data_IF_877693966740
#
_entry.id   IF_877693966740
#
_cell.length_a   1.000
_cell.length_b   1.000
_cell.length_c   1.000
_cell.angle_alpha   90.00
_cell.angle_beta   90.00
_cell.angle_gamma   90.00
#
_symmetry.space_group_name_H-M   'P 1'
#
loop_
_entity.id
_entity.type
_entity.pdbx_description
1 polymer ?
#
# COMPACT_ATOMS: atom_id res chain seq x y z
N UNK A 1 -13.89 -25.02 -7.65
CA UNK A 1 -14.38 -23.78 -7.44
C UNK A 1 -14.76 -23.60 -5.70
N UNK A 2 -15.05 -25.52 -5.04
CA UNK A 2 -15.17 -25.38 -3.67
C UNK A 2 -14.24 -25.86 -3.23
N UNK A 3 -13.29 -25.88 -3.98
CA UNK A 3 -11.48 -26.94 -3.26
C UNK A 3 -10.90 -25.07 -3.18
N UNK A 4 -10.54 -24.03 -3.80
CA UNK A 4 -10.37 -23.11 -3.70
C UNK A 4 -10.87 -21.98 -2.93
N UNK A 5 -12.03 -22.31 -1.71
CA UNK A 5 -12.69 -21.40 -1.14
C UNK A 5 -12.42 -21.99 0.01
N UNK A 6 -12.49 -23.59 -0.09
CA UNK A 6 -11.76 -24.00 1.34
C UNK A 6 -10.23 -24.29 1.75
N UNK A 7 -9.50 -23.23 0.39
CA UNK A 7 -7.75 -23.22 0.62
C UNK A 7 -8.01 -21.86 1.28
N UNK A 8 -8.38 -20.78 0.44
CA UNK A 8 -9.16 -19.53 0.98
C UNK A 8 -9.50 -19.38 2.67
N UNK A 9 -10.55 -20.10 2.97
CA UNK A 9 -10.84 -20.18 4.49
C UNK A 9 -9.95 -20.76 5.43
N UNK A 10 -9.13 -21.71 4.91
CA UNK A 10 -8.12 -22.56 5.79
C UNK A 10 -7.17 -21.56 5.88
N UNK A 11 -6.57 -20.83 4.69
CA UNK A 11 -5.42 -19.47 4.82
C UNK A 11 -5.66 -18.48 5.70
N UNK A 12 -7.09 -18.17 5.39
CA UNK A 12 -7.78 -16.89 6.64
C UNK A 12 -7.42 -17.86 7.58
N UNK A 13 -8.33 -18.85 8.26
CA UNK A 13 -8.17 -19.41 9.51
C UNK A 13 -6.56 -19.45 10.42
N UNK A 14 -5.31 -19.67 9.18
CA UNK A 14 -4.36 -20.14 9.82
C UNK A 14 -3.85 -18.53 9.99
N UNK A 15 -3.61 -17.60 9.33
CA UNK A 15 -3.54 -15.89 9.41
C UNK A 15 -4.38 -15.51 11.01
N UNK A 16 -5.32 -16.02 11.19
CA UNK A 16 -6.02 -15.27 12.24
C UNK A 16 -5.65 -16.09 13.70
N UNK A 17 -4.85 -17.35 13.46
CA UNK A 17 -4.63 -18.23 14.27
C UNK A 17 -2.84 -18.23 14.61
N UNK A 18 -2.47 -18.13 13.52
CA UNK A 18 -0.87 -17.90 13.54
C UNK A 18 -0.51 -16.40 14.47
N UNK A 19 0.17 -17.01 15.68
CA UNK A 19 0.99 -16.37 16.70
C UNK A 19 1.69 -15.09 16.15
N UNK A 20 1.42 -13.98 15.85
CA UNK A 20 2.46 -12.70 16.07
C UNK A 20 3.79 -13.08 16.81
N UNK A 21 4.25 -13.77 16.12
CA UNK A 21 5.17 -14.13 17.09
C UNK A 21 6.24 -13.16 17.40
N UNK A 22 6.51 -11.70 16.69
CA UNK A 22 7.93 -10.96 16.28
C UNK A 22 7.73 -9.60 16.38
N UNK A 23 6.38 -9.36 16.81
CA UNK A 23 5.96 -7.82 17.32
C UNK A 23 5.65 -7.64 18.44
N UNK A 24 6.25 -7.26 19.10
CA UNK A 24 5.24 -6.75 20.80
C UNK A 24 4.68 -7.73 21.69
N UNK A 25 5.16 -8.70 22.48
CA UNK A 25 4.73 -9.15 23.49
C UNK A 25 3.90 -8.48 24.54
N UNK A 26 3.91 -7.00 24.49
CA UNK A 26 3.44 -6.31 25.28
C UNK A 26 2.00 -5.46 25.00
N UNK A 27 1.73 -5.73 23.65
CA UNK A 27 0.44 -5.20 23.66
C UNK A 27 -0.57 -5.68 23.68
N UNK A 28 -1.22 -5.11 25.13
CA UNK A 28 -2.47 -5.99 25.17
C UNK A 28 -4.12 -5.67 24.43
N UNK A 29 -4.77 -6.49 23.89
CA UNK A 29 -5.80 -6.28 23.14
C UNK A 29 -6.84 -5.53 24.08
N UNK A 30 -6.88 -4.13 23.30
CA UNK A 30 -8.10 -3.20 23.80
C UNK A 30 -9.00 -2.85 23.20
N UNK A 31 -9.86 -2.93 22.93
CA UNK A 31 -11.16 -2.79 22.40
C UNK A 31 -10.64 -1.31 21.82
N UNK A 32 -10.61 -0.30 22.77
CA UNK A 32 -9.60 0.95 22.10
C UNK A 32 -8.84 0.90 20.63
N UNK A 33 -8.20 -0.35 20.67
CA UNK A 33 -7.03 -0.20 19.70
C UNK A 33 -7.82 -0.65 18.24
N UNK A 34 -8.47 -1.70 18.49
CA UNK A 34 -9.72 -2.24 17.58
C UNK A 34 -10.46 -1.37 17.01
N UNK A 35 -11.49 -0.42 17.84
CA UNK A 35 -11.86 0.50 17.09
C UNK A 35 -10.77 1.69 16.36
N UNK A 36 -9.87 2.30 16.85
CA UNK A 36 -9.07 2.90 15.84
C UNK A 36 -8.43 2.09 14.98
N UNK A 37 -7.87 1.12 14.92
CA UNK A 37 -7.97 0.26 13.82
C UNK A 37 -8.95 -0.04 12.50
N UNK A 38 -10.04 0.15 13.49
CA UNK A 38 -11.55 0.11 12.20
C UNK A 38 -11.45 1.69 11.42
N UNK A 39 -11.36 2.56 12.13
CA UNK A 39 -11.37 3.84 12.11
C UNK A 39 -10.29 4.59 10.89
N UNK A 40 -9.18 3.84 11.13
CA UNK A 40 -8.02 4.03 10.04
C UNK A 40 -7.82 2.96 9.28
N UNK A 41 -8.77 1.81 9.43
CA UNK A 41 -8.78 0.76 8.04
C UNK A 41 -9.83 1.39 6.89
N UNK A 42 -11.05 2.09 7.47
CA UNK A 42 -12.37 2.90 7.18
C UNK A 42 -12.02 3.91 6.72
N UNK A 43 -10.96 4.63 7.24
CA UNK A 43 -10.60 5.92 6.55
C UNK A 43 -9.52 6.08 5.15
N UNK A 44 -8.39 4.90 5.62
CA UNK A 44 -7.83 4.30 4.23
C UNK A 44 -8.73 3.91 2.80
N UNK A 45 -9.88 3.03 3.40
CA UNK A 45 -10.52 2.17 2.27
C UNK A 45 -11.74 3.60 1.77
N UNK A 46 -11.60 4.38 2.08
CA UNK A 46 -12.30 5.73 1.73
C UNK A 46 -11.86 6.73 0.79
N UNK A 47 -9.87 6.55 0.49
CA UNK A 47 -9.97 7.13 0.02
C UNK A 47 -9.75 6.55 -1.43
N UNK A 48 -10.34 5.85 -1.94
CA UNK A 48 -10.73 4.82 -2.76
C UNK A 48 -12.29 5.21 -2.98
N UNK A 49 -12.75 5.59 -2.48
CA UNK A 49 -14.30 6.29 -3.00
C UNK A 49 -14.19 6.66 -4.60
N UNK A 50 -13.50 7.07 -5.57
CA UNK A 50 -13.87 7.53 -6.80
C UNK A 50 -13.73 5.60 -7.59
N UNK A 51 -13.04 5.20 -7.09
CA UNK A 51 -12.39 3.29 -7.47
C UNK A 51 -14.24 2.50 -7.17
N UNK A 52 -15.05 2.99 -6.47
CA UNK A 52 -15.98 2.38 -5.58
C UNK A 52 -17.37 3.00 -6.37
N UNK A 53 -17.27 4.55 -6.42
CA UNK A 53 -18.42 5.02 -7.35
C UNK A 53 -18.39 4.25 -9.00
N UNK A 54 -17.24 4.37 -9.73
CA UNK A 54 -17.14 3.87 -10.54
C UNK A 54 -17.54 2.15 -10.62
N UNK A 55 -17.33 1.60 -9.39
CA UNK A 55 -17.46 -0.25 -9.50
C UNK A 55 -19.22 0.40 -10.02
N UNK A 56 -20.37 1.02 -9.03
CA UNK A 56 -21.31 1.02 -8.43
C UNK A 56 -21.64 1.71 -9.80
N UNK A 57 -21.70 2.03 -10.39
CA UNK A 57 -21.64 2.73 -12.26
C UNK A 57 -21.87 1.92 -12.98
N UNK A 58 -20.56 1.00 -13.06
CA UNK A 58 -19.99 0.18 -14.09
C UNK A 58 -21.59 -1.26 -13.72
N UNK A 59 -21.62 -1.39 -12.46
CA UNK A 59 -22.22 -2.74 -11.93
C UNK A 59 -23.75 -2.47 -12.03
N UNK A 60 -24.45 -1.26 -12.05
CA UNK A 60 -25.47 -0.53 -12.13
C UNK A 60 -25.87 -1.03 -14.32
N UNK A 61 -24.72 -0.55 -14.66
CA UNK A 61 -25.12 -0.21 -15.91
C UNK A 61 -24.77 -1.72 -16.56
N UNK A 62 -24.10 -2.58 -16.45
CA UNK A 62 -23.93 -3.94 -15.97
C UNK A 62 -25.40 -5.25 -15.95
N UNK A 63 -25.93 -4.87 -14.99
CA UNK A 63 -27.50 -4.84 -14.65
C UNK A 63 -28.44 -4.42 -16.01
N UNK A 64 -28.44 -2.75 -15.95
CA UNK A 64 -29.32 -2.26 -16.94
C UNK A 64 -29.26 -2.63 -18.42
N UNK A 65 -28.02 -3.43 -18.95
CA UNK A 65 -27.49 -3.99 -19.89
C UNK A 65 -27.83 -4.88 -20.34
N UNK A 66 -27.91 -6.34 -19.26
CA UNK A 66 -28.66 -7.59 -19.09
C UNK A 66 -26.83 -8.27 -19.36
N UNK A 67 -25.79 -7.81 -19.11
CA UNK A 67 -24.70 -8.33 -18.63
C UNK A 67 -24.77 -9.89 -18.45
N UNK A 68 -23.95 -10.71 -18.91
CA UNK A 68 -24.13 -11.64 -18.27
C UNK A 68 -24.11 -12.22 -16.31
N UNK A 69 -25.14 -13.08 -15.71
CA UNK A 69 -24.81 -12.99 -14.40
C UNK A 69 -24.08 -13.32 -13.63
N UNK A 70 -22.83 -14.56 -14.12
CA UNK A 70 -21.57 -14.83 -14.21
C UNK A 70 -20.61 -13.91 -14.15
N UNK A 71 -20.85 -12.54 -14.83
CA UNK A 71 -19.66 -11.49 -14.55
C UNK A 71 -20.11 -10.89 -13.75
N UNK A 72 -21.07 -10.64 -13.30
CA UNK A 72 -21.96 -9.95 -12.64
C UNK A 72 -21.76 -10.29 -10.83
N UNK A 73 -21.87 -11.59 -11.22
CA UNK A 73 -21.75 -12.58 -9.52
C UNK A 73 -20.32 -12.19 -9.29
N UNK A 74 -19.28 -12.47 -10.11
CA UNK A 74 -17.47 -12.86 -10.43
C UNK A 74 -17.33 -11.13 -9.54
N UNK A 75 -18.16 -10.28 -9.97
CA UNK A 75 -17.21 -8.92 -9.85
C UNK A 75 -18.17 -8.68 -8.24
N UNK A 76 -18.78 -9.13 -8.00
CA UNK A 76 -19.55 -8.69 -6.68
C UNK A 76 -18.80 -9.93 -5.66
N UNK A 77 -18.22 -11.26 -6.03
CA UNK A 77 -17.27 -11.62 -5.00
C UNK A 77 -16.07 -10.80 -4.64
N UNK A 78 -15.80 -9.91 -6.22
CA UNK A 78 -14.33 -9.49 -5.65
C UNK A 78 -14.54 -8.27 -4.93
N UNK A 79 -15.36 -7.65 -5.09
CA UNK A 79 -15.74 -6.18 -3.90
C UNK A 79 -15.70 -6.75 -2.81
N UNK A 80 -16.86 -7.85 -2.55
CA UNK A 80 -17.18 -8.23 -0.93
C UNK A 80 -15.48 -9.06 -0.52
N UNK A 81 -14.54 -9.58 -1.57
CA UNK A 81 -13.44 -9.82 -1.12
C UNK A 81 -12.10 -8.45 -0.63
N UNK A 82 -12.41 -7.62 -1.39
CA UNK A 82 -11.83 -6.56 -1.16
C UNK A 82 -12.08 -5.66 0.06
N UNK A 83 -13.76 -5.95 0.46
CA UNK A 83 -14.14 -5.46 1.74
C UNK A 83 -14.00 -6.32 2.58
N UNK A 84 -13.72 -7.82 2.83
CA UNK A 84 -13.01 -8.83 3.83
C UNK A 84 -11.66 -8.75 3.87
N UNK A 85 -10.96 -8.42 2.91
CA UNK A 85 -9.81 -7.99 3.30
C UNK A 85 -9.09 -6.92 3.99
N UNK A 86 -9.76 -5.62 3.15
CA UNK A 86 -9.57 -4.67 4.84
C UNK A 86 -10.39 -4.94 6.35
N UNK A 87 -11.23 -5.81 6.25
CA UNK A 87 -11.81 -5.85 7.39
C UNK A 87 -10.96 -6.97 8.43
N UNK A 88 -10.09 -7.56 7.80
CA UNK A 88 -9.45 -8.76 8.68
C UNK A 88 -8.16 -7.73 8.77
N UNK A 89 -8.08 -6.60 8.19
CA UNK A 89 -6.92 -5.83 8.93
C UNK A 89 -7.03 -4.83 10.13
N UNK A 90 -8.17 -5.02 10.51
CA UNK A 90 -8.97 -4.15 11.80
C UNK A 90 -8.47 -5.14 12.92
N UNK A 91 -8.14 -6.18 12.97
CA UNK A 91 -7.84 -7.01 14.09
C UNK A 91 -5.94 -7.66 13.94
N UNK A 92 -5.18 -6.54 12.85
CA UNK A 92 -4.01 -6.57 12.51
C UNK A 92 -3.86 -5.65 14.07
N UNK A 93 -2.47 -5.71 14.87
CA UNK A 93 -1.85 -5.06 15.83
C UNK A 93 -1.34 -3.84 14.93
N UNK A 94 -0.91 -4.21 13.96
CA UNK A 94 -0.44 -2.84 13.42
C UNK A 94 -0.71 -3.13 11.87
N UNK A 95 -1.73 -1.98 11.36
CA UNK A 95 -2.17 -2.12 10.14
C UNK A 95 -1.03 -0.95 9.41
N UNK A 96 0.65 -1.76 8.21
CA UNK A 96 0.36 -0.78 7.16
C UNK A 96 -0.34 -0.57 6.37
N UNK A 97 -0.07 0.38 5.44
CA UNK A 97 -1.20 0.86 4.38
C UNK A 97 -0.58 0.36 3.36
N UNK A 98 0.43 -0.46 3.44
CA UNK A 98 0.79 -1.67 2.22
C UNK A 98 0.16 -2.92 2.15
N UNK A 99 -0.15 -3.39 3.46
CA UNK A 99 -1.77 -4.55 3.72
C UNK A 99 -2.74 -4.13 2.88
N UNK A 100 -3.22 -3.04 2.97
CA UNK A 100 -4.50 -2.74 2.18
C UNK A 100 -4.35 -3.07 1.14
N UNK A 101 -3.12 -2.91 0.05
CA UNK A 101 -2.69 -3.33 -1.39
C UNK A 101 -3.90 -4.65 -2.04
N UNK A 102 -4.07 -5.50 -1.51
CA UNK A 102 -4.36 -6.99 -1.56
C UNK A 102 -6.12 -6.06 -2.08
N UNK A 103 -6.65 -5.68 -0.82
CA UNK A 103 -8.32 -5.07 -1.08
C UNK A 103 -8.14 -4.22 -2.87
N UNK A 104 -7.30 -3.03 -3.21
CA UNK A 104 -7.01 -2.22 -3.60
C UNK A 104 -7.57 -3.20 -5.39
N UNK A 105 -6.17 -4.50 -4.86
CA UNK A 105 -6.48 -4.72 -6.55
C UNK A 105 -7.03 -5.94 -6.59
N UNK A 106 -8.19 -6.36 -5.78
CA UNK A 106 -9.51 -7.39 -6.30
C UNK A 106 -10.77 -6.11 -6.27
N UNK A 107 -10.70 -4.95 -5.73
CA UNK A 107 -11.99 -4.17 -6.14
C UNK A 107 -10.71 -3.53 -7.91
N UNK A 108 -10.27 -3.33 -8.15
CA UNK A 108 -9.62 -2.71 -9.14
C UNK A 108 -10.09 -4.05 -10.56
N UNK A 109 -10.23 -5.36 -9.86
CA UNK A 109 -10.17 -6.31 -10.33
C UNK A 109 -12.12 -6.87 -11.18
N UNK A 110 -12.40 -6.59 -9.88
CA UNK A 110 -14.20 -5.84 -9.50
C UNK A 110 -14.94 -5.13 -10.77
N UNK A 111 -14.14 -3.69 -11.11
CA UNK A 111 -14.47 -2.82 -11.96
C UNK A 111 -14.02 -3.11 -13.20
N UNK A 112 -12.59 -4.28 -13.25
CA UNK A 112 -11.92 -4.61 -14.57
C UNK A 112 -13.36 -5.95 -15.41
N UNK A 113 -13.66 -6.51 -14.73
CA UNK A 113 -14.68 -7.92 -15.14
C UNK A 113 -15.69 -7.12 -15.72
N UNK A 114 -16.16 -5.45 -15.29
CA UNK A 114 -17.22 -5.35 -16.05
C UNK A 114 -16.98 -4.47 -16.97
N UNK A 115 -16.08 -4.33 -17.50
CA UNK A 115 -15.56 -3.16 -18.48
C UNK A 115 -16.12 -4.07 -19.71
N UNK A 116 -15.07 -4.87 -19.78
CA UNK A 116 -15.16 -5.52 -21.48
C UNK A 116 -16.85 -5.63 -22.31
N UNK A 117 -17.81 -6.52 -21.67
CA UNK A 117 -19.01 -6.38 -21.94
C UNK A 117 -19.73 -5.17 -22.32
N UNK A 118 -19.26 -4.02 -21.53
CA UNK A 118 -19.81 -2.91 -21.60
C UNK A 118 -19.15 -2.28 -22.75
N UNK A 119 -18.02 -2.13 -22.48
CA UNK A 119 -16.95 -1.43 -24.29
C UNK A 119 -17.56 -1.58 -25.56
N UNK A 120 -18.54 -2.80 -25.92
CA UNK A 120 -18.96 -3.45 -27.03
C UNK A 120 -20.52 -2.10 -27.45
N UNK A 121 -20.52 -2.16 -26.28
CA UNK A 121 -22.16 -2.00 -26.44
C UNK A 121 -22.04 0.26 -26.46
N UNK A 122 -23.22 0.67 -26.45
CA UNK A 122 -23.91 2.08 -26.40
C UNK A 122 -22.81 2.98 -26.04
N UNK A 123 -22.40 2.40 -24.88
CA UNK A 123 -21.35 3.71 -23.54
C UNK A 123 -19.45 3.42 -24.23
N UNK A 124 -19.43 2.65 -25.45
CA UNK A 124 -18.36 2.66 -26.34
C UNK A 124 -17.31 3.68 -25.99
N UNK A 125 -17.78 5.11 -26.74
CA UNK A 125 -16.91 6.51 -26.74
C UNK A 125 -16.70 7.10 -25.40
N UNK A 126 -17.89 7.00 -24.39
CA UNK A 126 -17.81 7.07 -23.23
C UNK A 126 -16.55 6.40 -22.21
N UNK A 127 -16.72 5.33 -22.47
CA UNK A 127 -15.38 4.10 -21.68
C UNK A 127 -14.54 4.15 -22.76
N UNK A 128 -14.24 4.72 -23.70
CA UNK A 128 -12.94 4.93 -24.22
C UNK A 128 -12.56 6.55 -23.66
N UNK A 129 -13.28 7.24 -23.70
CA UNK A 129 -12.88 8.53 -22.72
C UNK A 129 -12.35 8.63 -21.80
N UNK A 130 -12.96 7.65 -20.87
CA UNK A 130 -12.67 7.55 -19.38
C UNK A 130 -10.91 6.42 -19.63
N UNK A 131 -10.85 5.68 -20.15
CA UNK A 131 -9.72 4.81 -20.09
C UNK A 131 -8.42 5.74 -20.77
N UNK A 132 -8.96 6.85 -22.14
CA UNK A 132 -7.96 7.76 -21.99
C UNK A 132 -7.26 8.59 -20.98
N UNK A 133 -8.38 9.03 -20.35
CA UNK A 133 -8.20 10.16 -19.22
C UNK A 133 -7.58 9.27 -18.02
N UNK A 134 -7.99 7.75 -17.92
CA UNK A 134 -7.10 6.78 -17.11
C UNK A 134 -5.91 6.76 -17.27
N UNK A 135 -5.54 6.16 -18.99
CA UNK A 135 -3.90 6.37 -19.43
C UNK A 135 -2.87 7.41 -19.05
N UNK A 136 -3.52 8.49 -19.12
CA UNK A 136 -3.09 10.13 -19.25
C UNK A 136 -2.65 9.90 -17.50
N UNK A 137 -3.39 10.09 -16.70
CA UNK A 137 -3.46 9.87 -15.47
C UNK A 137 -2.46 9.12 -14.72
N UNK A 138 -2.30 8.00 -15.54
CA UNK A 138 -1.49 6.50 -15.04
C UNK A 138 0.30 7.17 -15.20
N UNK A 139 0.08 7.64 -16.85
CA UNK A 139 1.34 8.08 -17.04
C UNK A 139 2.19 9.35 -16.21
N UNK A 140 1.17 10.61 -15.82
CA UNK A 140 1.56 11.50 -15.31
C UNK A 140 1.79 10.88 -13.82
N UNK A 141 1.37 10.44 -12.74
CA UNK A 141 1.82 9.69 -11.74
C UNK A 141 2.33 8.89 -12.00
N UNK A 142 2.61 8.14 -12.83
CA UNK A 142 3.79 7.01 -13.14
C UNK A 142 4.75 8.13 -13.20
N UNK A 143 5.44 9.03 -13.83
CA UNK A 143 6.51 9.63 -14.15
C UNK A 143 6.71 10.36 -13.01
N UNK A 144 5.57 10.90 -12.25
CA UNK A 144 5.76 11.79 -10.72
C UNK A 144 6.96 10.66 -9.92
N UNK A 145 6.20 9.70 -9.84
CA UNK A 145 6.25 8.06 -8.88
C UNK A 145 8.01 7.87 -9.34
N UNK A 146 8.08 7.68 -10.39
CA UNK A 146 9.34 7.04 -10.94
C UNK A 146 10.99 8.01 -10.96
N UNK A 147 10.11 9.35 -11.36
CA UNK A 147 11.20 10.86 -10.99
C UNK A 147 11.31 10.92 -9.45
N UNK A 148 10.75 10.59 -8.54
CA UNK A 148 10.64 10.85 -6.76
C UNK A 148 11.80 9.62 -6.60
N UNK A 149 11.66 8.27 -6.80
CA UNK A 149 12.36 7.00 -6.55
C UNK A 149 13.92 7.06 -7.29
N UNK A 150 13.71 8.12 -8.56
CA UNK A 150 15.32 8.33 -8.76
C UNK A 150 16.29 9.30 -8.14
N UNK A 151 15.58 10.30 -7.65
CA UNK A 151 16.06 11.35 -6.56
C UNK A 151 16.24 10.39 -5.64
N UNK A 152 15.36 9.38 -4.67
CA UNK A 152 15.64 8.93 -3.21
C UNK A 152 16.94 7.93 -3.90
N UNK A 153 16.81 6.70 -4.85
CA UNK A 153 18.50 6.51 -4.96
C UNK A 153 19.64 6.92 -5.26
N UNK A 154 19.54 8.41 -5.85
CA UNK A 154 21.04 9.21 -5.71
C UNK A 154 20.92 9.80 -4.68
N UNK A 155 19.98 10.03 -3.55
CA UNK A 155 20.30 10.54 -2.77
C UNK A 155 20.48 9.74 -1.57
N UNK A 156 20.45 8.72 -1.59
CA UNK A 156 21.04 7.07 -1.06
C UNK A 156 22.44 6.41 -1.20
N UNK A 157 22.63 6.74 -2.37
CA UNK A 157 24.08 6.27 -3.29
C UNK A 157 24.89 7.27 -3.07
N UNK A 158 24.54 8.35 -2.79
CA UNK A 158 25.45 9.85 -1.96
C UNK A 158 25.57 9.25 -1.01
N UNK A 159 24.49 8.79 0.21
CA UNK A 159 24.79 8.51 1.39
C UNK A 159 26.00 7.36 1.49
N UNK A 160 25.30 6.21 0.73
CA UNK A 160 26.63 4.96 0.81
C UNK A 160 28.17 5.40 0.71
N UNK A 161 28.64 6.72 -0.41
CA UNK A 161 29.39 6.89 -0.69
C UNK A 161 29.96 8.25 0.60
N UNK A 162 29.57 8.97 1.05
CA UNK A 162 29.98 9.33 2.47
C UNK A 162 30.23 8.22 3.38
N UNK A 163 29.47 7.53 3.25
CA UNK A 163 29.74 6.62 4.59
C UNK A 163 31.06 5.85 4.43
N UNK A 164 31.43 5.07 3.42
CA UNK A 164 32.40 4.68 2.71
C UNK A 164 33.56 5.65 2.99
N UNK A 165 33.57 6.73 2.92
CA UNK A 165 34.60 7.61 2.47
C UNK A 165 34.89 8.00 4.51
N UNK A 166 33.93 7.78 5.27
CA UNK A 166 34.03 8.04 6.83
C UNK A 166 34.74 6.64 7.12
N UNK A 167 34.46 5.77 6.85
CA UNK A 167 35.22 4.33 7.10
C UNK A 167 36.90 4.18 6.45
N UNK A 168 36.87 4.59 5.72
CA UNK A 168 37.95 4.77 5.07
C UNK A 168 39.08 5.64 5.73
N UNK A 169 38.64 6.93 6.38
CA UNK A 169 38.82 7.67 7.28
C UNK A 169 38.89 7.26 8.99
N UNK A 170 38.30 6.26 9.00
CA UNK A 170 38.51 6.20 10.78
C UNK A 170 37.31 6.76 11.55
N UNK A 171 36.11 7.56 10.95
CA UNK A 171 35.46 8.68 11.52
C UNK A 171 34.29 7.34 12.63
N UNK A 172 34.20 8.38 13.22
CA UNK A 172 33.24 7.22 14.39
C UNK A 172 32.07 7.52 14.80
N UNK A 173 31.44 9.31 14.83
CA UNK A 173 30.25 9.96 14.46
C UNK A 173 30.45 10.38 13.19
N UNK A 174 29.37 10.48 12.28
CA UNK A 174 28.87 10.95 10.77
C UNK A 174 27.52 11.75 11.15
N UNK A 175 27.44 12.24 9.85
CA UNK A 175 25.91 12.95 9.64
C UNK A 175 25.90 12.96 8.28
N UNK A 176 24.97 12.64 8.12
CA UNK A 176 24.22 12.15 6.92
C UNK A 176 23.50 13.07 6.37
N UNK A 177 23.15 13.53 5.04
CA UNK A 177 21.88 13.99 4.78
C UNK A 177 20.82 13.28 4.89
N UNK A 178 19.67 13.53 4.98
CA UNK A 178 18.15 13.08 5.05
C UNK A 178 17.82 13.13 3.61
N UNK A 179 17.39 12.02 3.20
CA UNK A 179 16.58 12.14 2.09
C UNK A 179 14.96 12.69 2.35
N UNK A 180 14.41 13.18 1.51
CA UNK A 180 12.94 12.99 1.96
C UNK A 180 12.52 13.25 0.66
N UNK A 181 10.92 12.58 0.81
CA UNK A 181 9.93 12.38 -0.46
C UNK A 181 9.54 13.84 -0.80
N UNK A 182 9.58 13.81 -2.29
CA UNK A 182 8.68 15.00 -2.56
C UNK A 182 7.31 14.99 -2.78
N UNK A 183 6.97 13.04 -2.78
CA UNK A 183 5.95 13.28 -3.74
C UNK A 183 5.46 11.98 -2.53
N UNK A 184 3.97 12.07 -2.18
CA UNK A 184 3.29 10.60 -1.22
C UNK A 184 3.48 9.32 -2.41
N UNK A 185 4.03 9.40 -3.50
CA UNK A 185 4.67 7.81 -4.24
C UNK A 185 6.39 7.75 -4.30
N UNK A 186 7.02 8.30 -3.10
CA UNK A 186 8.58 8.01 -2.79
C UNK A 186 8.38 6.67 -1.76
N UNK A 187 9.21 5.83 -2.15
CA UNK A 187 9.36 5.09 -1.58
C UNK A 187 9.74 5.39 0.42
N UNK A 188 10.43 6.18 0.07
CA UNK A 188 10.66 6.47 1.50
C UNK A 188 9.72 8.06 2.45
N UNK A 189 8.46 7.90 1.54
CA UNK A 189 7.25 8.80 2.20
C UNK A 189 6.64 8.23 3.32
N UNK A 190 6.44 8.72 4.86
CA UNK A 190 6.39 7.85 5.70
C UNK A 190 7.07 7.15 6.34
N UNK A 191 8.41 6.86 6.07
CA UNK A 191 9.58 6.31 6.64
C UNK A 191 10.12 6.95 7.50
N UNK A 192 10.83 6.64 8.82
CA UNK A 192 11.54 7.65 9.90
C UNK A 192 13.06 7.09 9.11
N UNK A 193 13.53 7.87 8.59
CA UNK A 193 15.17 7.55 8.03
C UNK A 193 15.94 7.63 8.86
N UNK A 194 16.34 8.95 9.02
CA UNK A 194 17.64 9.06 10.09
C UNK A 194 16.16 10.66 10.82
N UNK A 195 16.69 10.64 12.44
CA UNK A 195 16.59 11.35 13.27
C UNK A 195 17.50 12.50 13.06
N UNK A 196 17.14 14.19 13.27
CA UNK A 196 17.93 15.01 12.84
C UNK A 196 18.50 15.53 14.46
N UNK A 197 17.34 15.20 15.31
CA UNK A 197 17.52 15.73 16.80
C UNK A 197 17.79 14.71 17.87
N UNK A 198 17.97 13.60 17.96
CA UNK A 198 18.19 12.10 18.63
C UNK A 198 19.33 11.18 17.68
N UNK A 199 20.65 11.26 18.19
CA UNK A 199 21.68 10.19 17.88
C UNK A 199 20.93 8.87 18.72
N UNK A 200 20.20 8.82 19.68
CA UNK A 200 19.65 7.51 20.38
C UNK A 200 18.32 6.61 19.50
N UNK A 201 17.54 7.84 18.66
CA UNK A 201 16.38 7.08 17.92
C UNK A 201 16.86 5.80 16.91
N UNK A 202 15.77 4.99 17.12
CA UNK A 202 16.16 3.36 16.42
C UNK A 202 16.73 3.59 14.89
N UNK A 203 16.45 4.46 14.37
CA UNK A 203 16.91 4.03 12.98
C UNK A 203 18.44 4.51 13.05
N UNK A 204 18.64 5.54 13.30
CA UNK A 204 19.99 6.01 14.34
C UNK A 204 20.81 4.74 14.52
N UNK A 205 20.57 4.50 15.17
CA UNK A 205 21.42 3.50 16.27
C UNK A 205 21.05 2.22 15.43
N UNK A 206 20.54 1.69 14.80
CA UNK A 206 20.66 0.40 13.90
C UNK A 206 21.29 0.50 12.77
N UNK A 207 21.18 2.07 12.17
CA UNK A 207 22.48 2.34 10.95
C UNK A 207 23.67 2.43 11.52
N UNK A 208 24.20 2.49 12.70
CA UNK A 208 25.00 3.08 13.11
C UNK A 208 25.88 1.29 13.81
N UNK A 209 25.13 0.87 14.17
CA UNK A 209 25.27 -0.75 14.66
C UNK A 209 26.22 -1.37 13.30
N UNK A 210 25.00 -1.22 12.36
CA UNK A 210 25.13 -2.07 10.91
C UNK A 210 26.80 -1.18 10.21
N UNK A 211 27.18 -0.17 10.01
CA UNK A 211 28.32 0.00 9.50
C UNK A 211 29.22 -0.09 10.37
N UNK A 212 28.89 -0.03 11.62
CA UNK A 212 30.11 0.06 12.81
C UNK A 212 30.61 1.23 13.17
N UNK A 213 29.58 2.25 13.60
CA UNK A 213 29.83 3.84 13.62
C UNK A 213 29.77 3.67 15.41
N UNK A 214 29.89 4.84 16.05
CA UNK A 214 29.20 4.78 17.51
C UNK A 214 28.31 5.36 17.36
N UNK A 215 28.29 6.71 16.60
CA UNK A 215 26.66 7.67 16.69
C UNK A 215 26.80 7.81 14.83
N UNK A 216 25.27 8.13 14.41
CA UNK A 216 24.87 8.48 12.85
C UNK A 216 23.87 9.39 13.87
N UNK A 217 24.10 10.73 13.06
CA UNK A 217 22.82 11.88 13.04
C UNK A 217 22.58 11.78 11.57
N UNK A 218 20.90 12.68 11.39
CA UNK A 218 20.32 13.31 10.15
C UNK A 218 21.07 14.57 9.94
N UNK A 219 21.27 15.24 9.01
CA UNK A 219 20.83 17.07 8.64
C UNK A 219 20.07 17.24 7.85
#
# INVERSE_FOLDING_TARGET
MYLSLLAAFAGFMYMMLAPAESVNKSAEFSISVLLSNFVETGAFYLRFWPLMIAWALLFYLAVKNRVELRLRIASLILLLGSLAGHFVLTFAMYCAGRSTYIGLILLLCAVAILFPPLFSGRYKSLLAALCAVSVAALMYFGYAGVSDIRRTHIALSYNEQLISECIANGEKDIQLPRPYARTKYSAIEGLDYLSTEDASDWANVYMALYYGFDSIIGY
#
